data_IF_479956610528
#
_entry.id   IF_479956610528
#
_cell.length_a   1.000
_cell.length_b   1.000
_cell.length_c   1.000
_cell.angle_alpha   90.00
_cell.angle_beta   90.00
_cell.angle_gamma   90.00
#
_symmetry.space_group_name_H-M   'P 1'
#
loop_
_entity.id
_entity.type
_entity.pdbx_description
1 polymer ?
#
# COMPACT_ATOMS: atom_id res chain seq x y z
N UNK A 1 -8.60 -0.78 -21.50
CA UNK A 1 -8.24 0.21 -20.82
C UNK A 1 -8.29 0.82 -19.48
N UNK A 2 -9.72 1.45 -19.30
CA UNK A 2 -10.47 1.84 -18.40
C UNK A 2 -10.75 0.76 -17.08
N UNK A 3 -10.48 -0.57 -17.43
CA UNK A 3 -10.91 -1.76 -16.39
C UNK A 3 -10.00 -1.44 -15.39
N UNK A 4 -8.34 -1.27 -16.06
CA UNK A 4 -7.30 -1.83 -15.23
C UNK A 4 -7.00 0.07 -14.16
N UNK A 5 -7.33 1.00 -14.43
CA UNK A 5 -7.02 1.73 -14.08
C UNK A 5 -8.19 1.95 -12.78
N UNK A 6 -9.25 1.95 -13.40
CA UNK A 6 -10.16 1.55 -12.45
C UNK A 6 -10.09 0.73 -11.26
N UNK A 7 -9.68 -0.51 -11.76
CA UNK A 7 -9.29 -1.83 -10.28
C UNK A 7 -8.11 -1.20 -9.73
N UNK A 8 -6.87 -0.35 -9.91
CA UNK A 8 -6.27 0.00 -9.24
C UNK A 8 -6.27 1.05 -8.60
N UNK A 9 -7.46 2.04 -9.01
CA UNK A 9 -7.82 2.87 -8.12
C UNK A 9 -9.01 2.48 -7.05
N UNK A 10 -9.70 1.51 -7.09
CA UNK A 10 -10.63 0.96 -6.00
C UNK A 10 -9.32 -0.17 -5.18
N UNK A 11 -8.52 -0.26 -5.27
CA UNK A 11 -7.05 -1.27 -4.58
C UNK A 11 -6.64 -0.12 -3.94
N UNK A 12 -5.93 0.94 -4.22
CA UNK A 12 -5.51 2.30 -3.74
C UNK A 12 -6.28 2.66 -2.99
N UNK A 13 -7.94 2.47 -2.88
CA UNK A 13 -8.75 3.40 -2.07
C UNK A 13 -8.95 1.79 -0.79
N UNK A 14 -9.42 0.91 -1.10
CA UNK A 14 -9.37 0.01 -0.18
C UNK A 14 -8.36 0.00 0.90
N UNK A 15 -6.98 -0.19 0.38
CA UNK A 15 -5.60 0.28 1.37
C UNK A 15 -5.95 1.26 1.91
N UNK A 16 -6.05 2.30 1.02
CA UNK A 16 -5.98 4.16 2.24
C UNK A 16 -7.40 3.66 3.64
N UNK A 17 -8.43 2.74 3.52
CA UNK A 17 -9.13 2.52 4.19
C UNK A 17 -8.98 1.91 5.04
N UNK A 18 -8.01 0.45 4.91
CA UNK A 18 -7.64 -0.44 5.56
C UNK A 18 -6.38 0.28 6.45
N UNK A 19 -5.46 1.18 6.36
CA UNK A 19 -4.72 1.98 6.86
C UNK A 19 -5.41 2.80 8.03
N UNK A 20 -6.81 3.50 7.28
CA UNK A 20 -6.66 4.47 8.23
C UNK A 20 -8.06 3.80 9.70
N UNK A 21 -8.27 2.94 9.33
CA UNK A 21 -8.86 1.93 10.39
C UNK A 21 -7.45 1.42 11.18
N UNK A 22 -6.66 1.05 10.92
CA UNK A 22 -5.14 0.71 11.37
C UNK A 22 -4.62 1.73 12.49
N UNK A 23 -4.62 2.77 11.83
CA UNK A 23 -4.05 4.27 12.83
C UNK A 23 -4.69 4.42 13.57
N UNK A 24 -6.17 4.32 13.59
CA UNK A 24 -7.24 4.63 14.43
C UNK A 24 -6.76 3.57 15.94
N UNK A 25 -6.95 2.34 15.45
CA UNK A 25 -6.20 1.37 16.58
C UNK A 25 -5.07 1.71 17.21
N UNK A 26 -3.74 1.93 15.99
CA UNK A 26 -2.92 2.40 16.81
C UNK A 26 -2.57 3.75 17.71
N UNK A 27 -3.52 4.37 18.25
CA UNK A 27 -3.83 5.29 19.15
C UNK A 27 -3.76 4.87 20.70
N UNK A 28 -4.09 3.23 20.63
CA UNK A 28 -4.17 2.52 22.06
C UNK A 28 -3.27 1.68 22.10
N UNK A 29 -2.52 1.41 21.15
CA UNK A 29 -0.80 0.40 20.75
C UNK A 29 0.47 0.65 21.50
N UNK A 30 1.30 -0.53 21.77
CA UNK A 30 2.45 -0.48 22.40
C UNK A 30 3.15 0.57 21.60
N UNK A 31 4.15 1.26 22.02
CA UNK A 31 5.55 1.54 21.32
C UNK A 31 5.62 0.83 20.14
N UNK A 32 6.07 -0.25 20.55
CA UNK A 32 6.34 -1.28 19.70
C UNK A 32 5.69 -1.55 18.25
N UNK A 33 4.83 -1.10 18.75
CA UNK A 33 3.45 -1.69 17.22
C UNK A 33 3.47 0.03 16.50
N UNK A 34 3.89 1.31 17.52
CA UNK A 34 4.40 2.48 16.30
C UNK A 34 5.86 2.46 15.76
N UNK A 35 6.45 1.56 16.37
CA UNK A 35 7.26 1.87 15.74
C UNK A 35 7.51 1.14 14.35
N UNK A 36 6.75 -0.61 14.36
CA UNK A 36 6.26 -1.10 13.33
C UNK A 36 5.78 -0.54 12.42
N UNK A 37 4.51 0.28 13.00
CA UNK A 37 3.46 1.33 11.62
C UNK A 37 4.43 2.41 11.30
N UNK A 38 5.22 3.37 12.35
CA UNK A 38 6.24 4.34 11.03
C UNK A 38 6.82 3.44 10.18
N UNK A 39 7.27 2.17 10.33
CA UNK A 39 8.27 1.38 8.94
C UNK A 39 7.49 1.23 7.63
N UNK A 40 6.19 0.62 7.81
CA UNK A 40 5.26 0.08 7.29
C UNK A 40 4.60 1.73 6.26
N UNK A 41 4.27 3.11 7.02
CA UNK A 41 3.96 4.05 6.64
C UNK A 41 4.88 4.71 5.73
N UNK A 42 5.90 4.31 5.95
CA UNK A 42 7.29 5.24 4.93
C UNK A 42 7.40 4.26 3.97
N UNK A 43 7.58 3.00 3.66
CA UNK A 43 7.69 2.32 2.64
C UNK A 43 6.47 2.27 1.69
N UNK A 44 4.51 2.63 2.47
CA UNK A 44 3.82 2.77 1.71
C UNK A 44 3.92 4.50 0.90
N UNK A 45 4.72 5.59 1.84
CA UNK A 45 4.50 6.65 1.17
C UNK A 45 5.92 6.45 -0.13
N UNK A 46 7.10 5.96 0.19
CA UNK A 46 8.17 5.54 -1.09
C UNK A 46 7.40 4.32 -2.29
N UNK A 47 6.02 3.97 -1.72
CA UNK A 47 5.55 3.09 -3.43
C UNK A 47 4.20 4.10 -4.36
N UNK A 48 3.52 4.76 -3.24
CA UNK A 48 2.32 5.22 -3.30
C UNK A 48 2.38 5.90 -5.01
N UNK A 49 3.60 7.15 -4.94
CA UNK A 49 4.05 8.21 -6.01
C UNK A 49 4.50 7.30 -7.40
N UNK A 50 4.92 5.95 -6.85
CA UNK A 50 5.24 4.88 -8.03
C UNK A 50 4.49 4.57 -8.67
N UNK A 51 3.30 4.19 -7.54
CA UNK A 51 1.72 3.56 -8.06
C UNK A 51 0.93 4.76 -9.03
N UNK A 52 0.72 5.47 -8.45
CA UNK A 52 0.20 6.49 -9.14
C UNK A 52 0.85 7.25 -10.66
N UNK A 53 1.51 6.94 -10.67
CA UNK A 53 2.54 7.37 -11.77
C UNK A 53 2.19 6.26 -12.66
N UNK A 54 2.93 4.96 -12.73
CA UNK A 54 2.00 3.45 -13.49
C UNK A 54 0.61 3.72 -13.92
N UNK A 55 -0.05 4.10 -12.95
CA UNK A 55 -1.42 4.28 -13.07
C UNK A 55 -1.87 5.51 -14.36
N UNK A 56 -0.81 6.27 -14.09
CA UNK A 56 -1.20 7.39 -15.35
C UNK A 56 -0.48 6.91 -16.69
N UNK A 57 0.91 6.27 -16.90
CA UNK A 57 1.74 5.56 -17.73
C UNK A 57 1.43 4.23 -18.21
N UNK A 58 0.08 3.49 -17.58
CA UNK A 58 -0.31 2.03 -17.77
C UNK A 58 -0.55 1.89 -19.11
N UNK A 59 -0.45 2.66 -20.31
CA UNK A 59 -0.19 2.77 -21.95
C UNK A 59 1.19 2.45 -22.41
N UNK A 60 2.63 2.40 -21.43
CA UNK A 60 3.74 2.16 -22.41
C UNK A 60 5.03 1.95 -21.57
N UNK A 61 4.73 1.20 -20.16
CA UNK A 61 5.71 0.39 -19.13
C UNK A 61 5.35 -0.62 -18.62
N UNK A 62 4.85 -1.51 -19.43
CA UNK A 62 3.83 -2.60 -18.10
C UNK A 62 4.65 -3.53 -17.50
N UNK A 63 5.49 -4.22 -18.18
CA UNK A 63 6.09 -5.08 -17.58
C UNK A 63 7.11 -5.41 -16.85
N UNK A 64 8.08 -4.57 -16.83
CA UNK A 64 9.19 -4.86 -15.35
C UNK A 64 8.90 -3.97 -14.38
N UNK A 65 8.33 -2.58 -14.70
CA UNK A 65 8.14 -1.48 -13.73
C UNK A 65 6.57 -1.80 -12.98
N UNK A 66 5.56 -2.63 -13.37
CA UNK A 66 4.52 -3.47 -13.31
C UNK A 66 5.00 -4.63 -11.86
N UNK A 67 6.24 -5.16 -12.77
CA UNK A 67 6.56 -6.63 -11.71
C UNK A 67 7.27 -5.96 -10.42
N UNK A 68 8.60 -5.09 -10.53
CA UNK A 68 8.96 -4.90 -9.12
C UNK A 68 8.22 -3.72 -8.59
N UNK A 69 6.77 -3.47 -8.99
CA UNK A 69 5.92 -2.00 -8.36
C UNK A 69 4.75 -3.40 -7.82
N UNK A 70 4.46 -4.14 -8.41
CA UNK A 70 3.50 -5.13 -7.79
C UNK A 70 4.12 -5.43 -6.42
N UNK A 71 5.16 -6.32 -6.79
CA UNK A 71 6.03 -6.57 -5.23
C UNK A 71 6.22 -6.21 -4.21
N UNK A 72 6.90 -4.66 -4.45
CA UNK A 72 6.50 -3.56 -3.49
C UNK A 72 4.93 -3.53 -2.42
N UNK A 73 3.88 -3.49 -3.19
CA UNK A 73 2.41 -3.16 -3.04
C UNK A 73 2.09 -4.89 -2.11
N UNK A 74 2.74 -6.17 -2.69
CA UNK A 74 2.42 -6.78 -1.80
C UNK A 74 2.88 -7.34 -0.67
N UNK A 75 4.70 -7.65 -0.54
CA UNK A 75 4.90 -7.01 0.41
C UNK A 75 4.20 -6.23 1.68
N UNK A 76 4.14 -5.09 1.27
CA UNK A 76 3.24 -3.72 1.64
C UNK A 76 1.99 -4.26 2.54
N UNK A 77 1.05 -5.25 1.64
CA UNK A 77 -0.04 -5.55 1.76
C UNK A 77 0.23 -6.69 3.10
N UNK A 78 1.46 -7.78 2.88
CA UNK A 78 1.52 -8.82 3.83
C UNK A 78 2.26 -8.49 4.84
N UNK A 79 2.82 -6.85 5.09
CA UNK A 79 3.02 -6.10 6.03
C UNK A 79 2.02 -5.80 6.75
N UNK A 80 0.99 -5.32 6.38
CA UNK A 80 -0.25 -4.14 7.01
C UNK A 80 -1.23 -5.47 7.86
N UNK A 81 -1.09 -6.68 6.99
CA UNK A 81 -1.84 -8.09 7.72
C UNK A 81 -1.32 -8.16 8.74
N UNK A 82 0.16 -8.77 8.62
CA UNK A 82 0.76 -9.24 9.74
C UNK A 82 0.76 -8.35 11.03
N UNK A 83 0.66 -6.92 10.52
CA UNK A 83 0.75 -6.10 11.47
C UNK A 83 -1.07 -6.21 12.56
N UNK A 84 -1.87 -5.80 11.40
CA UNK A 84 -3.10 -6.14 12.06
C UNK A 84 -3.75 -7.44 12.75
N UNK A 85 -2.73 -8.56 12.59
CA UNK A 85 -2.92 -9.77 13.01
C UNK A 85 -2.33 -9.89 14.53
N UNK A 86 -1.19 -8.84 14.79
CA UNK A 86 -0.53 -8.70 16.32
C UNK A 86 -1.17 -7.53 16.96
N UNK A 87 -1.94 -6.33 16.49
CA UNK A 87 -2.59 -5.08 16.91
C UNK A 87 -3.68 -5.81 18.22
#
# INVERSE_FOLDING_TARGET
>A
MEDIKEQVTKALEHFKQQRDELQVQLHLAKADAKDEWARLEKQWEETKPKLEAAREEAGKTAESVGAALGLAIDELKKGYERFRSRL
#
